data_IF_630548337540
#
_entry.id   IF_630548337540
#
_cell.length_a   1.000
_cell.length_b   1.000
_cell.length_c   1.000
_cell.angle_alpha   90.00
_cell.angle_beta   90.00
_cell.angle_gamma   90.00
#
_symmetry.space_group_name_H-M   'P 1'
#
loop_
_entity.id
_entity.type
_entity.pdbx_description
1 polymer ?
#
# COMPACT_ATOMS: atom_id res chain seq x y z
N UNK A 1 -1.83 -6.32 15.78
CA UNK A 1 -1.89 -5.61 14.55
C UNK A 1 -1.02 -6.62 13.86
N UNK A 2 -2.13 -6.47 12.36
CA UNK A 2 -1.17 -6.54 11.42
C UNK A 2 -0.20 -7.25 10.76
N UNK A 3 0.59 -7.66 10.19
CA UNK A 3 2.08 -7.88 9.34
C UNK A 3 1.93 -7.26 8.40
N UNK A 4 2.92 -7.04 7.77
CA UNK A 4 3.15 -6.15 6.23
C UNK A 4 2.76 -7.38 4.99
N UNK A 5 2.90 -8.39 5.63
CA UNK A 5 2.25 -9.33 4.23
C UNK A 5 0.99 -9.83 4.24
N UNK A 6 0.71 -9.25 5.68
CA UNK A 6 -1.24 -9.65 5.65
C UNK A 6 -1.88 -8.10 4.96
N UNK A 7 -1.20 -7.38 4.85
CA UNK A 7 -1.72 -6.15 4.27
C UNK A 7 -1.78 -6.18 3.20
N UNK A 8 -0.59 -6.49 2.52
CA UNK A 8 -0.53 -6.75 0.97
C UNK A 8 -1.82 -7.90 0.87
N UNK A 9 -1.71 -9.18 1.70
CA UNK A 9 -3.06 -9.85 0.84
C UNK A 9 -3.97 -9.49 1.18
N UNK A 10 -4.22 -8.89 1.73
CA UNK A 10 -5.65 -8.11 2.05
C UNK A 10 -5.88 -7.01 0.59
N UNK A 11 -4.95 -6.38 0.19
CA UNK A 11 -4.67 -5.46 -0.92
C UNK A 11 -5.21 -5.95 -1.67
N UNK A 12 -4.39 -7.27 -2.46
CA UNK A 12 -4.53 -8.14 -3.44
C UNK A 12 -5.99 -8.65 -3.34
N UNK A 13 -6.73 -8.97 -2.41
CA UNK A 13 -8.15 -9.51 -2.08
C UNK A 13 -8.81 -8.45 -2.75
N UNK A 14 -8.74 -7.63 -2.59
CA UNK A 14 -9.52 -6.12 -3.48
C UNK A 14 -10.01 -6.28 -5.39
N UNK A 15 -8.98 -6.96 -5.50
CA UNK A 15 -9.04 -7.42 -7.14
C UNK A 15 -8.84 -6.58 -7.77
N UNK A 16 -7.96 -5.25 -7.70
CA UNK A 16 -7.23 -4.14 -8.89
C UNK A 16 -6.37 -4.55 -9.14
N UNK A 17 -5.28 -4.22 -10.30
CA UNK A 17 -4.12 -4.40 -10.24
C UNK A 17 -3.13 -3.94 -9.60
N UNK A 18 -2.11 -4.44 -8.83
CA UNK A 18 -1.37 -4.30 -7.40
C UNK A 18 0.18 -4.21 -8.26
N UNK A 19 1.17 -3.29 -7.58
CA UNK A 19 2.08 -3.70 -7.78
C UNK A 19 2.87 -2.84 -6.71
N UNK A 20 4.52 -3.29 -6.27
CA UNK A 20 5.11 -2.86 -5.37
C UNK A 20 5.92 -1.53 -6.20
N UNK A 21 6.40 -0.56 -5.72
CA UNK A 21 7.07 0.47 -5.93
C UNK A 21 6.29 1.56 -6.88
N UNK A 22 6.46 0.69 -8.38
CA UNK A 22 5.68 1.93 -9.77
C UNK A 22 5.63 0.75 -10.61
N UNK A 23 4.68 1.31 -11.45
CA UNK A 23 4.38 0.11 -12.27
C UNK A 23 5.14 0.67 -13.71
N UNK A 24 5.76 -0.11 -14.18
CA UNK A 24 6.89 -0.30 -15.34
C UNK A 24 6.42 -0.48 -16.87
N UNK A 25 6.43 0.48 -17.53
CA UNK A 25 6.30 0.00 -18.90
C UNK A 25 7.11 -0.69 -19.66
N UNK A 26 7.19 -1.59 -20.38
CA UNK A 26 8.14 -2.39 -20.47
C UNK A 26 7.32 -3.18 -22.18
N UNK A 27 8.15 -3.65 -23.28
CA UNK A 27 7.83 -3.85 -24.62
C UNK A 27 6.66 -4.94 -24.08
N UNK A 28 6.49 -5.83 -22.86
CA UNK A 28 5.41 -6.66 -23.02
C UNK A 28 4.99 -6.68 -22.09
N UNK A 29 4.85 -5.43 -21.45
CA UNK A 29 3.68 -4.97 -20.34
C UNK A 29 3.59 -3.27 -20.76
N UNK A 30 1.62 -3.04 -20.84
CA UNK A 30 1.40 -1.59 -20.23
C UNK A 30 1.31 -1.48 -18.84
N UNK A 31 1.69 -0.19 -18.73
CA UNK A 31 0.88 0.46 -17.39
C UNK A 31 -0.69 0.36 -17.24
N UNK A 32 -1.45 -0.90 -16.53
CA UNK A 32 -2.57 -0.55 -16.31
C UNK A 32 -3.44 0.61 -16.31
N UNK A 33 -4.95 0.61 -16.87
CA UNK A 33 -5.80 1.95 -17.11
C UNK A 33 -6.29 1.64 -15.08
N UNK A 34 -6.61 2.97 -14.66
CA UNK A 34 -6.63 3.37 -13.44
C UNK A 34 -8.23 2.18 -13.53
N UNK A 35 -8.57 2.03 -12.54
CA UNK A 35 -8.19 2.02 -10.88
C UNK A 35 -6.70 1.09 -10.52
N UNK A 36 -6.11 1.51 -9.78
CA UNK A 36 -5.15 -0.07 -9.72
C UNK A 36 -4.17 0.78 -8.10
N UNK A 37 -3.46 -0.14 -7.56
CA UNK A 37 -2.44 0.11 -6.37
C UNK A 37 -1.11 0.15 -6.26
N UNK A 38 -0.54 1.10 -5.86
CA UNK A 38 0.90 0.75 -5.86
C UNK A 38 0.86 0.82 -4.19
N UNK A 39 2.23 -0.13 -4.09
CA UNK A 39 2.82 0.08 -2.79
C UNK A 39 3.99 0.19 -2.39
N UNK A 40 4.78 0.96 -1.25
CA UNK A 40 6.11 1.19 -0.98
C UNK A 40 5.84 0.82 0.61
N UNK A 41 7.35 0.27 0.67
CA UNK A 41 7.43 -0.12 1.98
C UNK A 41 8.97 0.15 2.27
N UNK A 42 9.38 0.95 3.30
CA UNK A 42 10.30 0.92 3.59
C UNK A 42 10.71 0.62 5.05
N UNK A 43 11.99 -0.19 4.80
CA UNK A 43 11.70 -0.99 6.36
C UNK A 43 13.20 -1.10 7.49
N UNK A 44 13.35 -0.76 8.83
CA UNK A 44 14.33 -0.62 9.65
C UNK A 44 14.13 -1.99 10.12
N UNK A 45 15.52 -3.09 10.50
CA UNK A 45 15.65 -4.15 11.29
C UNK A 45 16.41 -3.39 12.71
N UNK A 46 16.05 -3.88 13.61
CA UNK A 46 16.34 -3.66 14.98
C UNK A 46 16.44 -4.68 15.74
N UNK A 47 17.40 -4.58 16.76
CA UNK A 47 17.21 -5.34 17.84
C UNK A 47 18.94 -6.75 17.69
N UNK A 48 19.54 -6.73 19.08
CA UNK A 48 20.57 -7.49 19.38
C UNK A 48 20.13 -8.43 19.91
N UNK A 49 19.31 -8.94 19.52
CA UNK A 49 19.42 -10.57 20.90
C UNK A 49 19.57 -11.24 19.10
N UNK A 50 20.04 -12.79 19.58
CA UNK A 50 20.56 -13.21 18.88
C UNK A 50 18.67 -14.13 18.76
N UNK A 51 18.14 -14.22 19.33
CA UNK A 51 16.74 -14.95 18.99
C UNK A 51 15.87 -14.21 18.14
N UNK A 52 15.28 -12.61 18.46
CA UNK A 52 14.70 -12.03 18.36
C UNK A 52 15.40 -10.81 17.02
N UNK A 53 14.23 -10.63 16.25
CA UNK A 53 14.07 -8.89 15.42
C UNK A 53 13.16 -8.39 15.63
N UNK A 54 13.59 -7.28 15.85
CA UNK A 54 12.30 -5.96 15.50
C UNK A 54 12.47 -5.63 13.64
N UNK A 55 11.19 -5.42 13.55
CA UNK A 55 11.16 -4.92 11.78
C UNK A 55 10.87 -4.01 12.08
N UNK A 56 10.77 -2.74 12.11
CA UNK A 56 10.08 -1.33 11.77
C UNK A 56 9.24 -1.58 10.22
N UNK A 57 8.38 -1.07 10.21
CA UNK A 57 8.29 -1.09 8.54
C UNK A 57 7.27 0.22 8.45
N UNK A 58 7.43 1.04 7.68
CA UNK A 58 6.93 2.36 7.22
C UNK A 58 6.05 2.00 5.76
N UNK A 59 4.94 1.97 5.49
CA UNK A 59 4.50 1.26 4.42
C UNK A 59 3.43 2.29 3.73
N UNK A 60 3.02 2.47 2.75
CA UNK A 60 1.76 2.88 1.78
C UNK A 60 1.20 2.41 1.35
N UNK A 61 -0.34 2.68 1.15
CA UNK A 61 -0.85 2.01 0.00
C UNK A 61 -1.51 3.05 -0.80
N UNK A 62 -0.96 3.17 -2.35
CA UNK A 62 -1.50 4.59 -3.04
C UNK A 62 -2.47 3.76 -4.20
N UNK A 63 -3.72 4.36 -4.01
CA UNK A 63 -5.23 4.02 -4.80
C UNK A 63 -5.01 5.02 -5.35
N UNK A 64 -5.15 4.81 -7.45
CA UNK A 64 -4.91 5.71 -8.32
C UNK A 64 -6.60 5.37 -9.13
N UNK A 65 -6.83 6.61 -9.43
CA UNK A 65 -8.17 6.44 -9.44
C UNK A 65 -8.17 7.18 -11.11
N UNK A 66 -9.24 7.44 -12.01
CA UNK A 66 -9.48 8.27 -13.63
C UNK A 66 -10.09 9.35 -13.10
N UNK A 67 -9.11 10.45 -13.16
CA UNK A 67 -9.88 11.41 -12.98
C UNK A 67 -10.87 12.22 -11.44
N UNK A 68 -11.30 11.57 -10.99
CA UNK A 68 -11.97 11.73 -9.29
C UNK A 68 -11.90 11.02 -8.78
N UNK A 69 -11.62 11.12 -7.28
CA UNK A 69 -11.81 10.31 -6.22
C UNK A 69 -13.21 9.18 -6.22
N UNK A 70 -12.57 8.74 -5.97
CA UNK A 70 -13.33 6.77 -5.89
C UNK A 70 -13.79 6.26 -4.55
N UNK A 71 -14.73 7.19 -4.01
CA UNK A 71 -15.28 6.72 -2.34
C UNK A 71 -15.48 5.14 -2.08
N UNK A 72 -16.03 4.59 -3.11
CA UNK A 72 -16.58 3.39 -2.40
C UNK A 72 -15.50 2.63 -2.80
N UNK A 73 -14.03 2.61 -3.52
CA UNK A 73 -12.76 2.09 -3.14
C UNK A 73 -11.71 2.14 -1.97
N UNK A 74 -11.81 4.04 -1.67
CA UNK A 74 -11.46 4.28 -0.71
C UNK A 74 -11.75 3.52 0.65
N UNK A 75 -13.79 3.32 0.81
CA UNK A 75 -13.69 2.80 2.23
C UNK A 75 -13.45 1.14 1.95
N UNK A 76 -13.54 0.54 0.92
CA UNK A 76 -13.51 -0.77 0.92
C UNK A 76 -11.71 -1.16 1.06
N UNK A 77 -10.76 0.03 0.66
CA UNK A 77 -9.52 -0.26 1.62
C UNK A 77 -9.49 0.20 2.65
N UNK A 78 -10.39 0.79 3.59
CA UNK A 78 -9.88 1.51 4.99
C UNK A 78 -11.09 0.01 5.59
N UNK A 79 -11.91 -0.70 5.40
CA UNK A 79 -12.46 -1.58 5.34
C UNK A 79 -12.00 -3.27 5.39
N UNK A 80 -11.37 -3.09 4.57
CA UNK A 80 -10.89 -4.57 4.14
C UNK A 80 -9.58 -4.50 4.60
N UNK A 81 -8.83 -3.85 4.31
CA UNK A 81 -7.21 -3.69 4.48
C UNK A 81 -6.50 -3.30 5.59
N UNK A 82 -7.19 -1.93 5.87
CA UNK A 82 -7.05 -1.21 7.17
C UNK A 82 -7.31 -0.87 8.44
N UNK A 83 -8.85 -2.02 8.17
CA UNK A 83 -9.85 -2.01 9.64
C UNK A 83 -9.20 -1.72 11.34
N UNK A 84 -7.87 -2.84 11.20
CA UNK A 84 -6.88 -3.07 12.49
C UNK A 84 -6.18 -2.11 12.42
N UNK A 85 -5.41 -1.13 11.74
CA UNK A 85 -4.39 -0.26 12.13
C UNK A 85 -4.62 1.08 11.53
N UNK A 86 -3.94 1.73 12.64
CA UNK A 86 -4.24 3.48 12.26
C UNK A 86 -3.09 3.70 10.90
N UNK A 87 -3.92 5.03 10.28
CA UNK A 87 -3.43 5.20 9.39
C UNK A 87 -3.14 6.85 8.89
N UNK A 88 -2.66 7.34 8.07
CA UNK A 88 -2.71 8.63 7.83
C UNK A 88 -2.92 8.52 6.28
N UNK A 89 -4.18 9.50 5.87
CA UNK A 89 -5.22 9.36 4.83
C UNK A 89 -4.90 10.53 3.50
N UNK A 90 -3.94 10.23 2.74
CA UNK A 90 -3.81 11.87 1.53
C UNK A 90 -4.24 11.56 0.54
N UNK A 91 -4.97 12.70 -0.05
CA UNK A 91 -5.60 12.84 -1.45
C UNK A 91 -4.92 14.22 -2.53
N UNK A 92 -4.09 13.92 -3.32
CA UNK A 92 -3.54 14.66 -4.43
C UNK A 92 -3.89 14.43 -6.16
N UNK A 93 -4.73 15.60 -6.35
CA UNK A 93 -4.39 15.63 -8.26
C UNK A 93 -3.14 15.43 -8.60
N UNK A 94 -3.21 14.55 -9.68
CA UNK A 94 -1.83 13.85 -10.96
C UNK A 94 -2.44 14.63 -12.11
N UNK A 95 -2.31 16.10 -12.45
CA UNK A 95 -2.78 16.82 -13.56
C UNK A 95 -2.42 16.25 -14.69
N UNK A 96 -0.83 16.29 -14.73
CA UNK A 96 -0.42 15.55 -15.54
C UNK A 96 -0.78 14.47 -16.67
N UNK A 97 -1.38 13.33 -15.31
CA UNK A 97 -1.84 11.86 -16.04
C UNK A 97 -3.19 11.95 -15.71
N UNK A 98 -4.08 12.86 -15.58
CA UNK A 98 -5.37 12.68 -15.22
C UNK A 98 -6.01 11.82 -14.58
N UNK A 99 -5.52 11.69 -12.70
CA UNK A 99 -5.64 10.59 -12.19
C UNK A 99 -5.57 11.51 -10.76
N UNK A 100 -6.61 11.20 -9.91
CA UNK A 100 -6.18 10.89 -8.00
C UNK A 100 -5.58 10.05 -7.50
N UNK A 101 -4.45 10.64 -6.67
CA UNK A 101 -4.01 9.53 -5.90
C UNK A 101 -4.27 9.78 -4.37
N UNK A 102 -4.81 8.84 -3.60
CA UNK A 102 -5.24 9.06 -2.37
C UNK A 102 -4.14 7.37 -1.44
N UNK A 103 -3.12 8.24 -1.01
CA UNK A 103 -2.17 7.77 -0.15
C UNK A 103 -2.18 7.15 0.71
N UNK A 104 -2.60 6.17 1.85
CA UNK A 104 -2.58 5.47 2.93
C UNK A 104 -1.16 5.15 3.51
N UNK A 105 -0.73 6.20 4.60
CA UNK A 105 0.60 5.88 5.56
C UNK A 105 0.39 5.53 6.42
N UNK A 106 0.90 4.36 6.73
CA UNK A 106 1.10 3.56 8.04
C UNK A 106 2.09 3.16 8.77
N UNK A 107 2.38 2.55 9.96
CA UNK A 107 3.78 2.20 10.75
C UNK A 107 3.51 0.79 11.37
N UNK A 108 4.19 -0.18 10.88
CA UNK A 108 4.07 -1.78 10.97
C UNK A 108 5.31 -1.95 12.35
N UNK A 109 5.27 -1.89 13.37
CA UNK A 109 6.56 -2.92 14.25
C UNK A 109 6.24 -4.34 14.56
N UNK A 110 7.05 -4.80 13.69
CA UNK A 110 6.86 -6.77 13.69
C UNK A 110 8.09 -7.14 14.81
N UNK A 111 7.82 -7.92 15.81
CA UNK A 111 9.05 -9.17 16.00
C UNK A 111 8.62 -10.37 15.58
N UNK A 112 10.18 -10.90 14.88
CA UNK A 112 10.27 -11.58 14.02
C UNK A 112 11.35 -12.73 15.15
N UNK A 113 11.04 -13.75 15.54
CA UNK A 113 12.09 -14.78 16.05
C UNK A 113 12.79 -15.68 15.07
N UNK A 114 13.91 -15.65 15.46
CA UNK A 114 15.01 -16.42 14.36
C UNK A 114 15.17 -17.54 14.94
#
# INVERSE_FOLDING_TARGET
MPTIEEIIKRATAIGLPITKNAWKKTAKKQVPDPPYIVYLISENQRGNDKMNTIREIDGSLELYTDRTPDESLERQIEKEVLFDLPFEKYQADITSENMVQTAYEFNITQKERK
#
